data_IF_609787813549
#
_entry.id   IF_609787813549
#
_cell.length_a   1.000
_cell.length_b   1.000
_cell.length_c   1.000
_cell.angle_alpha   90.00
_cell.angle_beta   90.00
_cell.angle_gamma   90.00
#
_symmetry.space_group_name_H-M   'P 1'
#
loop_
_entity.id
_entity.type
_entity.pdbx_description
1 polymer ?
#
# COMPACT_ATOMS: atom_id res chain seq x y z
N UNK A 1 -14.51 3.68 3.72
CA UNK A 1 -14.70 4.33 5.66
C UNK A 1 -12.75 4.97 5.46
N UNK A 2 -12.30 5.55 6.17
CA UNK A 2 -10.55 5.72 6.22
C UNK A 2 -10.66 6.27 7.66
N UNK A 3 -9.73 5.75 8.01
CA UNK A 3 -8.83 6.67 9.43
C UNK A 3 -7.91 6.75 9.59
N UNK A 4 -7.84 8.07 10.52
CA UNK A 4 -6.47 8.67 10.57
C UNK A 4 -5.77 8.23 11.85
N UNK A 5 -4.56 7.95 11.63
CA UNK A 5 -4.02 7.43 12.73
C UNK A 5 -2.99 7.71 13.60
N UNK A 6 -3.25 8.57 14.43
CA UNK A 6 -2.98 9.69 15.31
C UNK A 6 -2.98 9.67 16.83
N UNK A 7 -1.78 9.67 17.41
CA UNK A 7 -2.05 9.59 18.77
C UNK A 7 -1.80 11.25 19.63
N UNK A 8 -1.53 12.08 18.95
CA UNK A 8 -1.18 13.22 19.76
C UNK A 8 -1.71 14.43 18.58
N UNK A 9 -1.67 15.76 18.81
CA UNK A 9 -2.06 16.82 17.93
C UNK A 9 -0.82 17.41 16.70
N UNK A 10 0.20 16.84 17.11
CA UNK A 10 1.47 17.06 16.02
C UNK A 10 1.35 15.99 15.52
N UNK A 11 0.76 14.94 15.43
CA UNK A 11 0.44 13.73 14.41
C UNK A 11 -0.48 14.08 13.37
N UNK A 12 -1.56 15.13 13.93
CA UNK A 12 -2.82 15.52 12.97
C UNK A 12 -2.08 16.41 12.12
N UNK A 13 -1.50 17.28 12.91
CA UNK A 13 -0.86 18.68 11.89
C UNK A 13 0.08 17.57 10.81
N UNK A 14 0.92 16.98 11.18
CA UNK A 14 1.66 16.44 10.09
C UNK A 14 0.41 15.24 9.16
N UNK A 15 0.19 15.04 9.79
CA UNK A 15 -1.41 14.55 8.62
C UNK A 15 -1.80 15.13 7.54
N UNK A 16 -2.18 16.49 8.37
CA UNK A 16 -2.63 17.22 7.63
C UNK A 16 -1.89 18.00 6.62
N UNK A 17 -0.80 18.17 6.87
CA UNK A 17 0.22 18.34 6.23
C UNK A 17 0.36 17.98 4.86
N UNK A 18 0.98 16.29 5.19
CA UNK A 18 0.88 15.59 4.35
C UNK A 18 -0.04 15.45 2.83
N UNK A 19 -1.24 15.31 3.48
CA UNK A 19 -2.56 15.47 2.85
C UNK A 19 -2.70 16.84 1.79
N UNK A 20 -2.00 18.14 2.67
CA UNK A 20 -2.23 19.27 1.47
C UNK A 20 -1.08 19.72 0.69
N UNK A 21 0.33 18.74 0.76
CA UNK A 21 1.45 18.71 -0.18
C UNK A 21 0.30 17.80 -1.22
N UNK A 22 0.12 16.77 -0.85
CA UNK A 22 0.08 15.72 -1.81
C UNK A 22 -0.66 16.15 -2.64
N UNK A 23 -2.09 16.68 -2.54
CA UNK A 23 -3.23 17.09 -2.79
C UNK A 23 -3.23 18.53 -3.71
N UNK A 24 -2.53 19.42 -3.15
CA UNK A 24 -2.06 20.93 -3.76
C UNK A 24 -0.96 21.01 -4.50
N UNK A 25 0.68 20.45 -3.96
CA UNK A 25 1.21 21.11 -4.43
C UNK A 25 2.25 19.84 -4.53
N UNK A 26 2.29 18.61 -5.20
CA UNK A 26 3.17 17.42 -5.04
C UNK A 26 4.00 17.68 -5.78
N UNK A 27 5.31 17.70 -5.59
CA UNK A 27 6.79 17.29 -6.31
C UNK A 27 6.28 17.22 -7.90
N UNK A 28 7.03 17.49 -9.18
CA UNK A 28 6.66 16.50 -10.03
C UNK A 28 7.12 15.27 -9.93
N UNK A 29 6.93 14.41 -11.24
CA UNK A 29 7.78 13.20 -11.54
C UNK A 29 7.95 12.12 -11.03
N UNK A 30 7.18 11.75 -9.75
CA UNK A 30 6.77 10.55 -9.33
C UNK A 30 5.44 9.86 -8.99
N UNK A 31 4.29 10.56 -9.05
CA UNK A 31 2.99 10.76 -8.87
C UNK A 31 2.39 9.63 -9.76
N UNK A 32 2.83 9.44 -11.06
CA UNK A 32 2.45 8.23 -12.06
C UNK A 32 3.25 7.22 -12.21
N UNK A 33 4.51 7.43 -11.54
CA UNK A 33 5.49 5.81 -11.32
C UNK A 33 4.57 4.84 -10.07
N UNK A 34 3.94 3.72 -10.56
CA UNK A 34 4.40 2.74 -9.61
C UNK A 34 5.69 1.74 -9.35
N UNK A 35 5.24 1.40 -8.39
CA UNK A 35 6.45 0.47 -7.53
C UNK A 35 5.42 -0.74 -7.36
N UNK A 36 5.28 -1.95 -8.07
CA UNK A 36 5.24 -3.55 -7.29
C UNK A 36 5.71 -4.65 -7.02
N UNK A 37 5.49 -4.71 -5.55
CA UNK A 37 6.24 -5.55 -4.75
C UNK A 37 4.57 -7.11 -4.74
N UNK A 38 5.48 -8.06 -5.25
CA UNK A 38 5.13 -9.42 -5.05
C UNK A 38 5.53 -10.30 -4.65
N UNK A 39 4.83 -11.45 -4.08
CA UNK A 39 5.61 -12.88 -3.91
C UNK A 39 3.99 -13.47 -3.46
N UNK A 40 4.23 -15.09 -3.45
CA UNK A 40 3.08 -15.71 -3.53
C UNK A 40 2.08 -15.03 -2.25
N UNK A 41 0.58 -15.72 -2.71
CA UNK A 41 -0.27 -14.91 -1.79
C UNK A 41 -0.80 -15.63 -0.74
N UNK A 42 -1.38 -16.89 -1.25
CA UNK A 42 -1.99 -18.33 -0.64
C UNK A 42 -1.04 -19.20 -0.37
N UNK A 43 -0.57 -19.78 -1.76
CA UNK A 43 -0.36 -21.32 -2.19
C UNK A 43 1.38 -21.12 -3.15
N UNK A 44 1.97 -21.93 -3.31
CA UNK A 44 2.88 -22.08 -4.63
C UNK A 44 1.60 -21.85 -5.86
N UNK A 45 0.31 -22.16 -5.91
CA UNK A 45 0.15 -22.20 -7.50
C UNK A 45 -0.86 -20.39 -7.35
N UNK A 46 -0.80 -19.62 -6.64
CA UNK A 46 -1.26 -18.44 -6.42
C UNK A 46 0.29 -17.39 -6.30
N UNK A 47 0.96 -16.94 -7.32
CA UNK A 47 1.83 -15.86 -7.35
C UNK A 47 1.74 -14.30 -7.72
N UNK A 48 1.41 -13.63 -6.64
CA UNK A 48 1.32 -12.31 -6.45
C UNK A 48 1.49 -11.72 -7.77
N UNK A 49 2.57 -11.49 -8.37
CA UNK A 49 3.15 -11.71 -9.97
C UNK A 49 1.42 -11.35 -10.53
N UNK A 50 1.11 -12.43 -10.97
CA UNK A 50 0.19 -12.82 -11.90
C UNK A 50 -0.96 -11.45 -11.84
N UNK A 51 -1.48 -11.29 -10.23
CA UNK A 51 -2.31 -9.74 -10.11
C UNK A 51 -1.59 -8.46 -10.36
N UNK A 52 0.12 -8.34 -10.48
CA UNK A 52 0.28 -7.33 -10.32
C UNK A 52 0.44 -7.11 -12.46
N UNK A 53 0.27 -8.22 -12.84
CA UNK A 53 0.20 -7.65 -14.49
C UNK A 53 -1.03 -7.20 -14.77
N UNK A 54 -1.83 -7.98 -14.24
CA UNK A 54 -3.59 -7.67 -14.64
C UNK A 54 -3.49 -6.05 -14.13
N UNK A 55 -2.67 -5.44 -13.40
CA UNK A 55 -2.79 -3.98 -13.09
C UNK A 55 -1.79 -3.38 -14.51
N UNK A 56 -0.50 -4.02 -14.44
CA UNK A 56 -0.25 -2.91 -15.51
C UNK A 56 0.13 -2.72 -16.94
N UNK A 57 -1.52 -3.70 -17.59
CA UNK A 57 -1.93 -3.11 -18.49
C UNK A 57 -2.86 -1.87 -18.99
N UNK A 58 -2.68 -1.58 -17.77
CA UNK A 58 -3.38 -0.11 -17.29
C UNK A 58 -2.38 1.23 -16.82
N UNK A 59 -1.41 0.53 -16.27
CA UNK A 59 -0.03 1.62 -16.46
C UNK A 59 0.84 1.81 -17.48
N UNK A 60 1.19 3.17 -16.97
CA UNK A 60 2.19 3.63 -18.10
C UNK A 60 3.71 3.82 -17.67
N UNK A 61 3.70 3.70 -16.05
CA UNK A 61 5.32 3.47 -15.65
C UNK A 61 5.14 2.95 -14.56
N UNK A 62 6.29 1.84 -14.14
CA UNK A 62 5.95 1.11 -13.27
C UNK A 62 7.25 0.40 -13.38
N UNK A 63 7.67 0.00 -11.25
CA UNK A 63 8.88 -0.74 -11.56
C UNK A 63 8.56 -2.57 -10.76
N UNK A 64 9.00 -2.97 -11.41
CA UNK A 64 8.77 -4.68 -11.01
C UNK A 64 10.01 -4.87 -9.80
N UNK A 65 9.75 -5.83 -8.80
CA UNK A 65 10.12 -5.83 -7.93
C UNK A 65 9.25 -7.73 -7.20
N UNK A 66 9.35 -8.43 -8.06
CA UNK A 66 9.14 -9.82 -7.76
C UNK A 66 9.57 -10.74 -7.26
N UNK A 67 9.36 -11.21 -6.41
CA UNK A 67 10.21 -12.54 -5.58
C UNK A 67 9.92 -13.87 -6.22
N UNK A 68 8.75 -14.05 -7.06
CA UNK A 68 8.64 -14.81 -7.35
C UNK A 68 9.56 -15.37 -8.75
N UNK A 69 10.06 -14.32 -9.42
CA UNK A 69 10.95 -14.37 -10.64
C UNK A 69 12.58 -13.86 -9.64
N UNK A 70 12.27 -13.92 -8.46
CA UNK A 70 13.90 -13.51 -7.93
C UNK A 70 14.55 -11.80 -8.15
N UNK A 71 13.57 -10.94 -8.41
CA UNK A 71 14.11 -9.83 -9.12
C UNK A 71 13.40 -8.93 -7.77
N UNK A 72 13.28 -9.13 -7.01
CA UNK A 72 13.05 -8.67 -5.68
C UNK A 72 14.68 -8.34 -5.18
N UNK A 73 14.74 -7.18 -4.95
CA UNK A 73 16.17 -6.91 -4.52
C UNK A 73 16.82 -6.42 -3.17
N UNK A 74 15.75 -7.53 -2.06
CA UNK A 74 16.22 -7.39 -1.08
C UNK A 74 15.19 -5.93 -0.46
N UNK A 75 15.07 -6.48 1.20
CA UNK A 75 13.77 -5.29 1.67
C UNK A 75 14.68 -3.66 1.84
N UNK A 76 16.09 -3.46 2.12
CA UNK A 76 17.19 -2.27 1.44
C UNK A 76 16.83 -1.95 0.17
N UNK A 77 16.99 -2.35 -0.83
CA UNK A 77 16.87 -2.15 -1.98
C UNK A 77 15.60 -1.64 -2.65
N UNK A 78 14.73 -2.52 -1.67
CA UNK A 78 13.24 -2.41 -2.03
C UNK A 78 12.64 -1.10 -1.60
N UNK A 79 12.82 -0.88 -0.32
CA UNK A 79 13.26 0.47 0.65
C UNK A 79 13.37 1.59 -0.22
N UNK A 80 14.97 1.78 -0.79
CA UNK A 80 15.80 2.12 -1.43
C UNK A 80 14.50 2.93 -2.58
N UNK A 81 14.20 2.03 -3.38
CA UNK A 81 13.72 2.06 -4.78
C UNK A 81 11.91 2.90 -4.44
N UNK A 82 11.68 2.59 -3.06
CA UNK A 82 10.11 3.46 -2.56
C UNK A 82 10.41 4.49 -2.40
N UNK A 83 11.70 5.11 -1.73
CA UNK A 83 12.02 6.37 -1.52
C UNK A 83 12.34 7.02 -2.68
N UNK A 84 12.79 6.45 -3.82
CA UNK A 84 13.72 7.30 -5.18
C UNK A 84 12.39 7.40 -5.68
N UNK A 85 11.46 8.50 -5.45
CA UNK A 85 10.40 8.59 -6.07
C UNK A 85 9.30 8.10 -7.05
N UNK A 86 8.63 6.76 -6.40
CA UNK A 86 6.81 6.26 -6.94
C UNK A 86 6.23 7.17 -6.08
N UNK A 87 5.11 7.38 -6.66
CA UNK A 87 3.70 7.77 -6.37
C UNK A 87 2.75 6.92 -5.49
N UNK A 88 2.86 5.20 -5.92
CA UNK A 88 2.10 4.33 -5.57
C UNK A 88 3.22 2.97 -5.46
N UNK A 89 2.60 2.21 -4.36
CA UNK A 89 3.53 0.83 -4.17
C UNK A 89 1.92 0.07 -3.81
N UNK A 90 2.68 -0.91 -4.97
CA UNK A 90 0.89 -1.94 -4.56
C UNK A 90 1.71 -3.47 -4.26
N UNK A 91 1.05 -3.98 -2.99
CA UNK A 91 1.79 -5.39 -2.72
C UNK A 91 1.21 -6.27 -3.05
N UNK A 92 1.24 -7.20 -3.63
CA UNK A 92 0.89 -8.54 -3.97
C UNK A 92 1.68 -10.03 -2.55
N UNK A 93 1.30 -9.62 -1.38
CA UNK A 93 1.91 -10.87 -0.76
C UNK A 93 1.20 -11.87 0.66
N UNK A 94 1.96 -12.54 0.98
CA UNK A 94 1.50 -12.79 2.41
C UNK A 94 1.90 -11.70 3.46
N UNK A 95 1.42 -11.54 4.68
CA UNK A 95 1.79 -10.41 5.64
C UNK A 95 1.47 -10.81 6.87
N UNK A 96 2.03 -9.95 8.12
CA UNK A 96 1.32 -10.22 9.50
C UNK A 96 1.05 -8.89 9.91
N UNK A 97 0.92 -8.76 11.07
CA UNK A 97 0.16 -7.42 11.95
C UNK A 97 1.32 -6.52 11.62
N UNK A 98 2.74 -7.11 11.61
CA UNK A 98 4.06 -5.78 11.67
C UNK A 98 4.71 -6.29 10.38
N UNK A 99 4.49 -7.00 9.06
CA UNK A 99 5.05 -6.68 8.21
C UNK A 99 4.38 -6.73 6.85
N UNK A 100 4.73 -6.94 5.64
CA UNK A 100 4.08 -7.23 3.95
C UNK A 100 5.64 -8.07 3.54
N UNK A 101 5.48 -8.85 2.40
CA UNK A 101 6.23 -9.80 1.52
C UNK A 101 6.99 -11.01 2.87
N UNK A 102 5.89 -11.29 3.54
CA UNK A 102 6.14 -12.30 4.83
C UNK A 102 6.59 -13.65 3.86
N UNK A 103 7.43 -14.16 4.39
CA UNK A 103 7.92 -15.72 3.73
C UNK A 103 8.21 -15.95 2.41
N UNK A 104 9.16 -14.66 1.94
CA UNK A 104 10.27 -14.90 0.98
C UNK A 104 11.27 -15.81 2.23
N UNK A 105 11.54 -16.77 0.96
CA UNK A 105 12.61 -18.28 1.40
C UNK A 105 13.97 -17.45 1.73
N UNK A 106 14.09 -16.50 1.88
CA UNK A 106 15.46 -15.89 2.19
C UNK A 106 15.10 -14.97 3.52
N UNK A 107 14.21 -14.62 3.47
CA UNK A 107 13.85 -13.74 4.83
C UNK A 107 13.74 -12.00 4.74
N UNK A 108 13.65 -11.98 3.09
CA UNK A 108 13.35 -10.82 2.94
C UNK A 108 11.81 -10.38 3.37
N UNK A 109 11.76 -9.71 4.69
CA UNK A 109 9.93 -9.66 5.38
C UNK A 109 10.34 -7.95 5.32
N UNK A 110 9.48 -7.21 4.47
CA UNK A 110 8.99 -5.54 5.39
C UNK A 110 8.75 -5.45 6.26
N UNK A 111 9.28 -5.32 7.25
CA UNK A 111 9.23 -5.33 8.78
C UNK A 111 8.74 -3.31 8.98
N UNK A 112 7.60 -3.45 9.93
CA UNK A 112 7.71 -2.30 10.78
C UNK A 112 9.03 -1.82 11.65
N UNK A 113 9.79 -2.41 11.95
CA UNK A 113 11.04 -2.14 12.49
C UNK A 113 12.23 -1.85 11.13
N UNK A 114 12.01 -1.78 10.17
CA UNK A 114 12.62 -1.69 9.11
C UNK A 114 12.10 -0.62 8.50
N UNK A 115 10.75 -0.03 8.67
CA UNK A 115 10.36 0.75 7.60
C UNK A 115 10.94 1.94 9.15
N UNK A 116 10.67 1.47 10.27
CA UNK A 116 11.19 2.82 11.59
C UNK A 116 12.96 3.20 10.99
N UNK A 117 13.55 2.17 10.65
CA UNK A 117 15.06 2.82 10.21
C UNK A 117 15.22 3.41 9.13
N UNK A 118 14.60 3.00 8.01
CA UNK A 118 14.81 3.26 6.69
C UNK A 118 13.96 4.30 6.67
N UNK A 119 12.92 4.94 6.86
CA UNK A 119 12.18 6.13 6.45
C UNK A 119 12.28 7.29 7.36
N UNK A 120 12.85 8.42 6.36
CA UNK A 120 13.47 9.87 6.80
C UNK A 120 11.90 10.38 6.28
N UNK A 121 12.29 11.73 6.48
CA UNK A 121 11.48 12.83 5.57
C UNK A 121 11.58 12.60 4.21
N UNK A 122 10.56 12.06 3.50
CA UNK A 122 10.96 11.72 1.72
C UNK A 122 11.48 13.04 1.17
N UNK A 123 12.23 13.03 0.30
CA UNK A 123 12.97 13.81 -0.26
C UNK A 123 11.69 14.67 -1.11
N UNK A 124 12.29 15.81 -0.93
CA UNK A 124 10.70 16.80 -1.42
C UNK A 124 9.66 16.95 -1.16
N UNK A 125 9.56 16.41 0.09
CA UNK A 125 8.32 15.55 0.61
C UNK A 125 7.00 14.78 -0.80
N UNK A 126 8.02 14.04 -1.60
CA UNK A 126 7.35 12.92 -2.34
C UNK A 126 6.42 11.80 -1.49
N UNK A 127 5.22 11.99 -0.81
CA UNK A 127 4.24 11.55 -0.48
C UNK A 127 3.39 10.81 -0.80
N UNK A 128 3.30 9.11 -0.47
CA UNK A 128 2.64 8.01 -1.19
C UNK A 128 1.32 7.43 -0.86
N UNK A 129 0.97 6.59 -2.17
CA UNK A 129 0.12 5.61 -1.78
C UNK A 129 0.37 4.27 -1.54
N UNK A 130 -0.10 3.68 -0.53
CA UNK A 130 0.57 2.23 -0.82
C UNK A 130 -0.70 1.42 -0.09
N UNK A 131 -1.57 0.50 -1.44
CA UNK A 131 -2.46 -0.48 -0.94
C UNK A 131 -1.49 -1.75 -1.13
N UNK A 132 -2.06 -2.81 -0.49
CA UNK A 132 -1.58 -4.10 -0.01
C UNK A 132 -2.29 -4.82 0.13
N UNK A 133 -2.44 -6.52 -0.65
CA UNK A 133 -3.25 -7.72 -0.45
C UNK A 133 -2.29 -8.34 0.18
N UNK A 134 -2.41 -8.13 1.51
CA UNK A 134 -1.32 -8.99 2.87
C UNK A 134 -2.61 -9.09 3.85
N UNK A 135 -2.17 -10.63 4.45
CA UNK A 135 -3.33 -10.60 5.53
C UNK A 135 -2.44 -9.85 6.89
N UNK A 136 -4.02 -9.48 7.80
CA UNK A 136 -3.27 -8.78 8.75
C UNK A 136 -2.39 -7.18 8.88
N UNK A 137 -1.61 -6.79 7.99
CA UNK A 137 -0.70 -6.20 7.97
C UNK A 137 -1.51 -4.15 8.34
N UNK A 138 -3.08 -4.12 8.37
CA UNK A 138 -3.55 -2.93 8.91
C UNK A 138 -4.27 -3.40 9.71
N UNK A 139 -4.24 -4.64 10.74
CA UNK A 139 -4.85 -5.38 11.86
C UNK A 139 -4.32 -4.23 13.22
N UNK A 140 -4.69 -3.31 13.07
CA UNK A 140 -4.63 -1.98 14.49
C UNK A 140 -5.34 -2.32 15.38
N UNK A 141 -6.21 -3.19 15.91
CA UNK A 141 -6.80 -3.45 16.93
C UNK A 141 -6.33 -4.77 17.61
N UNK A 142 -5.14 -5.34 17.08
CA UNK A 142 -4.65 -6.61 17.55
C UNK A 142 -3.39 -5.75 18.27
N UNK A 143 -2.81 -5.45 17.66
CA UNK A 143 -1.31 -5.22 18.28
C UNK A 143 -1.38 -3.40 18.45
N UNK A 144 0.20 -2.72 19.06
CA UNK A 144 0.12 -1.69 19.14
C UNK A 144 0.11 -0.77 18.29
N UNK A 145 1.24 -1.29 17.23
CA UNK A 145 1.03 -0.55 15.79
C UNK A 145 1.43 -1.34 14.73
N UNK A 146 0.39 -1.44 13.99
CA UNK A 146 0.66 -2.48 13.21
C UNK A 146 1.48 -1.66 11.54
N UNK A 147 1.57 -2.33 10.79
CA UNK A 147 2.46 -2.07 9.58
C UNK A 147 1.88 -0.62 8.87
N UNK A 148 0.56 -1.19 8.43
CA UNK A 148 -0.26 0.07 7.86
C UNK A 148 -0.31 0.81 8.80
N UNK A 149 -0.22 1.38 10.15
CA UNK A 149 -0.14 2.03 10.84
C UNK A 149 1.25 3.16 10.87
N UNK A 150 2.58 1.74 10.84
CA UNK A 150 3.79 2.14 11.13
C UNK A 150 4.47 3.33 9.76
N UNK A 151 3.21 2.97 8.76
CA UNK A 151 3.76 3.42 7.03
C UNK A 151 3.52 4.77 7.33
N UNK A 152 2.15 5.19 7.57
CA UNK A 152 0.88 6.11 8.03
C UNK A 152 1.25 7.45 9.20
N UNK A 153 2.05 6.89 10.03
CA UNK A 153 2.55 7.76 11.35
C UNK A 153 3.39 8.61 10.45
N UNK A 154 3.63 9.71 11.54
CA UNK A 154 4.22 11.27 11.00
C UNK A 154 4.81 11.87 9.94
N UNK A 155 5.87 12.17 9.40
CA UNK A 155 5.95 13.16 7.99
C UNK A 155 6.60 12.35 7.46
N UNK A 156 6.88 11.27 8.14
CA UNK A 156 7.49 9.94 6.29
C UNK A 156 6.26 9.43 5.94
N UNK A 157 7.12 8.32 4.81
CA UNK A 157 5.91 7.69 4.03
C UNK A 157 4.68 7.68 3.51
N UNK A 158 3.58 7.69 3.34
CA UNK A 158 2.26 7.55 2.73
C UNK A 158 1.60 9.04 3.36
N UNK A 159 0.53 9.02 2.24
CA UNK A 159 -0.81 10.16 2.65
C UNK A 159 -1.80 8.87 2.87
N UNK A 160 -1.85 7.84 2.38
CA UNK A 160 -2.92 6.28 2.49
C UNK A 160 -2.12 4.89 2.22
N UNK A 161 -2.46 4.32 3.05
CA UNK A 161 -2.55 3.08 2.62
C UNK A 161 -3.52 2.06 2.75
N UNK A 162 -4.36 0.93 2.29
CA UNK A 162 -5.28 0.06 2.27
C UNK A 162 -4.80 -1.09 2.52
N UNK A 163 -4.63 -1.93 3.68
CA UNK A 163 -4.50 -3.10 3.57
C UNK A 163 -5.54 -4.11 4.57
N UNK A 164 -5.71 -5.08 4.83
CA UNK A 164 -6.53 -6.03 5.30
C UNK A 164 -6.19 -5.65 7.30
N UNK A 165 -6.84 -5.74 7.89
CA UNK A 165 -7.36 -5.98 9.46
C UNK A 165 -7.37 -7.92 9.84
N UNK A 166 -7.50 -8.35 9.14
CA UNK A 166 -7.58 -9.77 9.00
C UNK A 166 -6.66 -11.00 8.63
N UNK A 167 -7.11 -11.98 9.00
CA UNK A 167 -6.38 -13.05 8.01
C UNK A 167 -7.01 -13.47 7.06
N UNK A 168 -6.68 -13.34 5.61
CA UNK A 168 -6.89 -14.08 4.32
C UNK A 168 -7.35 -12.56 3.50
N UNK A 169 -7.17 -12.98 1.95
CA UNK A 169 -8.18 -12.60 1.40
C UNK A 169 -8.51 -14.02 0.62
N UNK A 170 -9.90 -13.79 0.20
CA UNK A 170 -10.41 -15.07 -0.15
C UNK A 170 -10.17 -16.62 0.32
N UNK A 171 -10.45 -18.00 -0.14
CA UNK A 171 -10.42 -18.71 0.41
C UNK A 171 -9.45 -20.10 -0.03
N UNK A 172 -8.80 -20.23 1.04
CA UNK A 172 -7.75 -21.08 1.09
C UNK A 172 -8.20 -22.58 1.68
N UNK A 173 -9.38 -23.01 0.84
CA UNK A 173 -9.94 -24.25 1.17
C UNK A 173 -9.22 -25.34 1.85
N UNK A 174 -8.07 -25.61 1.51
CA UNK A 174 -6.71 -26.53 1.86
C UNK A 174 -6.86 -26.63 3.79
N UNK A 175 -6.38 -24.92 4.18
CA UNK A 175 -6.46 -24.80 4.90
C UNK A 175 -7.21 -24.61 6.84
N UNK A 176 -8.38 -25.05 5.80
CA UNK A 176 -9.40 -24.93 6.91
C UNK A 176 -9.71 -24.02 7.26
N UNK A 177 -10.30 -23.06 6.57
CA UNK A 177 -11.41 -21.67 6.72
C UNK A 177 -11.53 -21.14 8.00
N UNK A 178 -10.74 -19.80 8.51
CA UNK A 178 -10.79 -19.53 9.99
C UNK A 178 -11.91 -18.59 9.35
N UNK A 179 -12.86 -18.07 8.75
CA UNK A 179 -14.09 -17.36 8.70
C UNK A 179 -15.16 -17.77 7.29
N UNK A 180 -15.68 -18.62 7.18
CA UNK A 180 -16.83 -18.93 6.99
C UNK A 180 -17.23 -17.75 5.07
N UNK A 181 -16.62 -16.89 5.74
CA UNK A 181 -16.98 -15.61 4.81
C UNK A 181 -16.24 -15.38 4.22
N UNK A 182 -14.91 -15.90 4.11
CA UNK A 182 -13.31 -14.92 3.46
C UNK A 182 -13.78 -15.12 1.57
N UNK A 183 -14.53 -13.63 1.59
CA UNK A 183 -14.18 -13.17 0.70
C UNK A 183 -14.32 -13.95 -1.04
N UNK A 184 -15.43 -14.59 -2.12
CA UNK A 184 -14.89 -14.74 -3.97
C UNK A 184 -14.32 -13.82 -4.19
N UNK A 185 -13.90 -14.02 -5.49
CA UNK A 185 -12.60 -13.41 -6.30
C UNK A 185 -13.34 -12.39 -6.85
N UNK A 186 -14.45 -11.80 -7.06
CA UNK A 186 -14.82 -10.78 -6.76
C UNK A 186 -14.76 -9.55 -6.28
N UNK A 187 -14.60 -9.82 -4.65
CA UNK A 187 -13.94 -8.66 -3.86
C UNK A 187 -12.60 -8.33 -4.32
N UNK A 188 -11.33 -9.26 -5.12
CA UNK A 188 -10.14 -8.77 -5.20
C UNK A 188 -10.34 -7.74 -7.11
N UNK A 189 -11.24 -8.18 -7.89
CA UNK A 189 -11.59 -7.39 -8.77
C UNK A 189 -11.83 -5.43 -8.22
N UNK A 190 -12.54 -5.72 -6.81
CA UNK A 190 -12.84 -4.74 -6.37
C UNK A 190 -11.90 -3.46 -5.91
N UNK A 191 -10.98 -4.19 -5.46
CA UNK A 191 -10.00 -3.54 -5.05
C UNK A 191 -9.05 -3.14 -6.00
N UNK A 192 -8.53 -4.10 -6.85
CA UNK A 192 -8.02 -3.44 -8.10
C UNK A 192 -8.37 -2.30 -8.38
N UNK A 193 -10.20 -2.61 -8.74
CA UNK A 193 -10.64 -1.35 -9.62
C UNK A 193 -10.73 -0.23 -8.67
N UNK A 194 -10.29 -0.37 -7.32
CA UNK A 194 -10.67 1.09 -6.38
C UNK A 194 -8.68 1.42 -6.73
N UNK A 195 -7.85 0.65 -6.45
CA UNK A 195 -6.34 1.00 -7.20
C UNK A 195 -6.29 1.38 -8.48
N UNK A 196 -7.19 1.25 -9.18
CA UNK A 196 -7.39 1.56 -10.72
C UNK A 196 -8.17 3.67 -10.55
N UNK A 197 -9.05 3.07 -10.27
CA UNK A 197 -10.07 3.82 -10.13
C UNK A 197 -8.94 5.31 -9.14
N UNK A 198 -8.78 5.13 -8.01
CA UNK A 198 -8.15 6.06 -7.18
C UNK A 198 -6.86 6.72 -8.69
N UNK A 199 -5.72 5.86 -9.32
CA UNK A 199 -4.89 6.04 -10.05
C UNK A 199 -5.27 6.57 -11.19
N UNK A 200 -6.14 6.31 -11.71
CA UNK A 200 -7.14 7.03 -12.88
C UNK A 200 -7.71 8.36 -12.77
N UNK A 201 -8.34 8.43 -11.52
CA UNK A 201 -8.94 9.95 -11.00
C UNK A 201 -7.66 10.75 -10.47
N UNK A 202 -6.44 10.32 -10.07
CA UNK A 202 -4.91 11.14 -9.57
C UNK A 202 -4.85 11.44 -11.29
N UNK A 203 -4.82 10.68 -11.88
CA UNK A 203 -3.87 11.26 -13.32
C UNK A 203 -4.41 12.27 -14.28
N UNK A 204 -5.87 11.77 -14.03
CA UNK A 204 -6.87 13.12 -14.74
C UNK A 204 -6.66 14.56 -14.26
N UNK A 205 -6.94 14.01 -12.58
CA UNK A 205 -6.73 15.81 -11.77
C UNK A 205 -5.59 16.09 -12.23
N UNK A 206 -4.11 15.87 -12.30
CA UNK A 206 -2.82 16.20 -13.26
C UNK A 206 -2.76 16.66 -14.48
N UNK A 207 -3.69 16.03 -15.43
CA UNK A 207 -3.11 16.17 -16.96
C UNK A 207 -4.20 17.52 -17.05
N UNK A 208 -5.51 17.67 -15.95
CA UNK A 208 -6.09 19.10 -16.58
C UNK A 208 -5.93 19.96 -16.14
N UNK A 209 -4.78 20.00 -14.87
CA UNK A 209 -4.28 21.08 -14.33
C UNK A 209 -5.83 21.73 -13.38
N UNK A 210 -6.50 20.72 -13.17
CA UNK A 210 -8.11 21.12 -12.11
C UNK A 210 -7.43 20.19 -10.98
N UNK A 211 -7.54 21.50 -9.78
CA UNK A 211 -7.24 20.74 -9.16
C UNK A 211 -8.34 19.21 -7.96
N UNK A 212 -7.69 17.97 -7.67
CA UNK A 212 -8.21 17.00 -7.57
C UNK A 212 -9.55 17.31 -7.45
N UNK A 213 -10.73 16.59 -8.00
CA UNK A 213 -12.17 16.27 -8.05
C UNK A 213 -12.28 16.24 -6.03
N UNK A 214 -13.29 17.37 -5.65
CA UNK A 214 -13.98 17.49 -4.43
C UNK A 214 -15.19 16.33 -4.32
N UNK A 215 -15.13 15.34 -5.54
CA UNK A 215 -16.45 14.76 -5.46
C UNK A 215 -16.20 12.92 -4.90
N UNK A 216 -14.71 12.98 -4.23
CA UNK A 216 -14.74 11.54 -3.53
C UNK A 216 -14.66 11.84 -2.17
N UNK A 217 -15.47 12.99 -1.87
CA UNK A 217 -15.85 13.10 0.23
C UNK A 217 -16.22 11.54 0.78
N UNK A 218 -15.58 10.48 0.59
CA UNK A 218 -15.89 9.63 1.83
C UNK A 218 -16.38 10.38 3.12
N UNK A 219 -17.30 10.72 3.17
CA UNK A 219 -18.10 10.98 4.70
C UNK A 219 -17.47 10.60 6.15
N UNK A 220 -15.83 11.29 6.15
CA UNK A 220 -15.42 11.21 7.86
C UNK A 220 -16.92 11.03 8.86
N UNK A 221 -17.22 9.78 9.36
CA UNK A 221 -17.76 9.93 10.68
C UNK A 221 -16.80 9.64 12.04
N UNK A 222 -16.87 11.05 12.58
CA UNK A 222 -16.19 10.86 13.94
C UNK A 222 -16.97 10.14 14.82
N UNK A 223 -16.59 8.79 15.58
CA UNK A 223 -17.34 8.43 16.65
C UNK A 223 -16.21 8.43 17.72
#
# INVERSE_FOLDING_TARGET
>A
MGRMCVNNTTEIDSFINRIITYGKEPPAGYQNRILLWTEKLFSSESPGMAYAETLQAFLTSYIEQYDERRWFPGDKGALDTLEHGVGWTVVHSHGDYDEVMQGQSDGDDITVSELNAYFDLPVERRFRIHPGICCQSGGYHEVGVCYSESWNFDNYGGVASIFNSEYGWGNDISQGDTTKYNLSAKHWTCIQNCILLLYQTQRLAYRDGTRACSGCTHQIYYR
#
